data_IF_184002242991
#
_entry.id   IF_184002242991
#
_cell.length_a   1.000
_cell.length_b   1.000
_cell.length_c   1.000
_cell.angle_alpha   90.00
_cell.angle_beta   90.00
_cell.angle_gamma   90.00
#
_symmetry.space_group_name_H-M   'P 1'
#
loop_
_entity.id
_entity.type
_entity.pdbx_description
1 polymer ?
#
# COMPACT_ATOMS: atom_id res chain seq x y z
N UNK A 1 8.06 7.44 -12.04
CA UNK A 1 6.76 8.13 -12.62
C UNK A 1 5.84 7.01 -12.99
N UNK A 2 5.00 6.84 -12.15
CA UNK A 2 3.90 5.35 -12.44
C UNK A 2 2.83 5.67 -13.66
N UNK A 3 3.80 5.69 -14.90
CA UNK A 3 3.27 5.60 -15.39
C UNK A 3 3.52 5.79 -17.02
N UNK A 4 3.23 6.08 -18.46
CA UNK A 4 3.88 6.35 -19.80
C UNK A 4 4.71 7.74 -19.61
N UNK A 5 5.71 8.13 -20.03
CA UNK A 5 6.45 9.34 -20.43
C UNK A 5 5.61 10.05 -21.16
N UNK A 6 5.09 8.99 -22.24
CA UNK A 6 4.55 9.58 -23.41
C UNK A 6 5.02 10.33 -24.81
N UNK A 7 6.74 10.24 -24.68
CA UNK A 7 7.61 10.93 -25.00
C UNK A 7 8.25 10.20 -25.76
N UNK A 8 8.99 10.66 -27.04
CA UNK A 8 9.71 9.47 -28.16
C UNK A 8 11.00 9.60 -28.12
N UNK A 9 11.52 10.15 -26.52
CA UNK A 9 13.29 10.14 -26.64
C UNK A 9 13.01 9.32 -25.11
N UNK A 10 12.03 8.79 -24.78
CA UNK A 10 12.17 7.65 -23.59
C UNK A 10 11.72 6.36 -24.06
N UNK A 11 12.67 5.52 -24.21
CA UNK A 11 12.75 4.61 -24.84
C UNK A 11 11.94 2.81 -24.42
N UNK A 12 12.29 2.80 -22.72
CA UNK A 12 12.14 1.85 -22.14
C UNK A 12 11.44 2.56 -20.58
N UNK A 13 10.46 1.89 -20.10
CA UNK A 13 9.91 1.76 -18.94
C UNK A 13 10.08 0.51 -18.28
N UNK A 14 10.59 0.73 -17.12
CA UNK A 14 10.85 -0.51 -16.02
C UNK A 14 9.71 -0.65 -15.03
N UNK A 15 8.96 -2.08 -15.10
CA UNK A 15 7.79 -2.34 -14.58
C UNK A 15 7.92 -4.21 -14.30
N UNK A 16 6.89 -4.49 -14.37
CA UNK A 16 6.81 -5.96 -13.70
C UNK A 16 5.36 -6.55 -14.32
N UNK A 17 5.16 -8.01 -14.31
CA UNK A 17 3.82 -8.72 -15.43
C UNK A 17 2.23 -8.17 -14.46
N UNK A 18 2.16 -7.56 -12.93
CA UNK A 18 1.12 -7.03 -12.64
C UNK A 18 0.85 -5.63 -13.28
N UNK A 19 1.95 -4.48 -12.82
CA UNK A 19 1.63 -3.62 -13.26
C UNK A 19 1.22 -3.05 -14.42
N UNK A 20 1.92 -3.78 -15.53
CA UNK A 20 1.76 -3.36 -16.59
C UNK A 20 1.57 -4.81 -17.30
N UNK A 21 0.58 -5.41 -17.27
CA UNK A 21 0.54 -6.99 -17.71
C UNK A 21 0.12 -6.90 -19.81
N UNK A 22 0.81 -7.91 -20.30
CA UNK A 22 0.81 -7.98 -21.85
C UNK A 22 -0.07 -7.03 -22.36
N UNK A 23 -1.40 -7.52 -21.82
CA UNK A 23 -2.49 -6.54 -22.51
C UNK A 23 -3.16 -5.45 -22.56
N UNK A 24 -1.96 -4.86 -21.53
CA UNK A 24 -1.88 -3.31 -21.58
C UNK A 24 -1.04 -2.74 -21.77
N UNK A 25 0.31 -3.17 -22.43
CA UNK A 25 1.41 -2.47 -23.18
C UNK A 25 1.12 -1.72 -24.46
N UNK A 26 0.28 -1.47 -24.94
CA UNK A 26 -0.38 -0.71 -25.63
C UNK A 26 -0.68 0.82 -25.43
N UNK A 27 -1.02 0.86 -24.18
CA UNK A 27 -0.80 1.87 -23.64
C UNK A 27 0.02 3.00 -23.36
N UNK A 28 1.69 2.11 -23.38
CA UNK A 28 2.33 2.67 -23.10
C UNK A 28 3.58 2.85 -24.46
N UNK A 29 3.93 4.24 -24.51
CA UNK A 29 4.96 4.82 -26.07
C UNK A 29 6.45 4.01 -25.55
N UNK A 30 6.87 3.69 -24.21
CA UNK A 30 8.06 3.10 -23.87
C UNK A 30 7.97 1.30 -24.30
N UNK A 31 9.18 0.46 -24.47
CA UNK A 31 9.12 -0.36 -24.30
C UNK A 31 8.95 -1.16 -22.74
N UNK A 32 8.17 -1.85 -22.74
CA UNK A 32 7.90 -2.36 -21.39
C UNK A 32 9.06 -3.54 -21.01
N UNK A 33 9.99 -3.20 -19.70
CA UNK A 33 10.88 -4.19 -19.45
C UNK A 33 10.46 -4.40 -17.81
N UNK A 34 10.10 -5.85 -17.92
CA UNK A 34 9.41 -6.30 -17.26
C UNK A 34 10.45 -6.82 -15.82
N UNK A 35 10.61 -6.70 -14.49
CA UNK A 35 11.51 -6.92 -13.74
C UNK A 35 10.59 -8.50 -13.22
N UNK A 36 11.39 -9.39 -12.38
CA UNK A 36 10.73 -10.45 -11.66
C UNK A 36 10.16 -10.38 -10.76
N UNK A 37 8.73 -10.57 -10.32
CA UNK A 37 8.39 -9.88 -8.68
C UNK A 37 7.73 -8.69 -8.90
N UNK A 38 8.66 -7.60 -8.19
CA UNK A 38 8.20 -6.62 -8.21
C UNK A 38 8.87 -5.14 -8.45
N UNK A 39 8.06 -4.55 -9.21
CA UNK A 39 9.18 -3.36 -9.96
C UNK A 39 10.02 -1.93 -8.67
N UNK A 40 9.61 -2.22 -7.73
CA UNK A 40 10.14 -1.62 -6.69
C UNK A 40 10.96 -2.06 -5.68
N UNK A 41 12.26 -1.35 -5.76
CA UNK A 41 13.34 -1.51 -4.85
C UNK A 41 12.92 -1.09 -3.00
N UNK A 42 12.92 -2.37 -2.64
CA UNK A 42 13.45 -1.96 -1.24
C UNK A 42 14.25 -1.94 -0.28
N UNK A 43 14.50 -1.64 0.60
CA UNK A 43 16.16 -1.43 1.58
C UNK A 43 15.61 -2.98 2.43
N UNK A 44 16.72 -3.65 2.84
CA UNK A 44 16.63 -4.71 3.42
C UNK A 44 16.14 -4.69 4.75
N UNK A 45 15.30 -5.79 5.90
CA UNK A 45 14.49 -5.44 6.59
C UNK A 45 15.90 -4.93 7.59
N UNK A 46 16.62 -5.07 7.90
CA UNK A 46 17.55 -4.89 9.17
C UNK A 46 17.95 -3.76 8.61
N UNK A 47 17.81 -2.75 7.98
CA UNK A 47 18.97 -1.47 7.16
C UNK A 47 18.51 -0.20 8.19
N UNK A 48 17.27 -0.46 8.94
CA UNK A 48 16.93 0.84 9.62
C UNK A 48 17.60 0.76 11.04
N UNK A 49 17.21 1.95 11.40
CA UNK A 49 17.52 2.13 12.78
C UNK A 49 16.38 1.98 14.16
N UNK A 50 16.18 1.20 14.43
CA UNK A 50 14.93 0.97 15.75
C UNK A 50 14.49 2.23 16.24
N UNK A 51 13.37 2.88 16.02
CA UNK A 51 12.77 3.53 16.85
C UNK A 51 11.87 3.00 17.83
N UNK A 52 11.86 4.10 18.84
CA UNK A 52 10.69 2.66 20.00
C UNK A 52 9.47 3.57 19.41
N UNK A 53 8.65 1.91 19.29
CA UNK A 53 7.15 2.36 18.90
C UNK A 53 6.66 2.94 19.86
N UNK A 54 5.80 3.82 19.66
CA UNK A 54 4.68 4.61 20.82
C UNK A 54 3.71 3.88 20.85
N UNK A 55 3.04 3.91 22.11
CA UNK A 55 1.71 3.67 22.61
C UNK A 55 0.86 3.98 21.18
N UNK A 56 -0.63 3.47 21.80
CA UNK A 56 -1.91 4.06 21.36
C UNK A 56 -1.88 5.22 22.13
N UNK A 57 -2.04 5.21 23.41
CA UNK A 57 -1.74 6.92 23.69
C UNK A 57 -1.08 8.14 23.91
N UNK A 58 -0.13 7.55 23.25
CA UNK A 58 0.82 8.59 22.83
C UNK A 58 0.24 9.23 20.74
N UNK A 59 -0.39 8.18 20.40
CA UNK A 59 -0.54 8.51 18.98
C UNK A 59 -1.92 8.59 18.96
N UNK A 60 -3.05 9.02 19.61
CA UNK A 60 -4.41 9.69 20.03
C UNK A 60 -5.06 8.51 19.43
N UNK A 61 -4.88 7.05 19.44
CA UNK A 61 -5.62 6.54 19.25
C UNK A 61 -6.61 5.58 20.40
N UNK A 62 -7.11 4.96 19.71
CA UNK A 62 -8.04 4.36 21.02
C UNK A 62 -7.40 2.95 21.68
N UNK A 63 -7.63 3.01 22.81
CA UNK A 63 -6.81 2.17 23.73
C UNK A 63 -7.21 0.72 23.10
N UNK A 64 -8.59 0.46 22.95
CA UNK A 64 -8.79 -0.92 22.14
C UNK A 64 -9.87 -0.47 21.38
N UNK A 65 -10.28 -1.98 20.23
CA UNK A 65 -10.65 -1.66 18.91
C UNK A 65 -9.50 -1.55 17.93
N UNK A 66 -10.37 -2.02 16.38
CA UNK A 66 -9.32 -2.04 15.75
C UNK A 66 -8.91 -0.61 14.47
N UNK A 67 -8.05 -0.65 14.49
CA UNK A 67 -6.95 0.32 13.61
C UNK A 67 -7.29 -0.15 12.28
N UNK A 68 -7.75 0.39 11.20
CA UNK A 68 -7.33 0.40 9.98
C UNK A 68 -6.60 1.61 9.63
N UNK A 69 -5.53 1.92 8.49
CA UNK A 69 -4.55 2.43 8.90
C UNK A 69 -4.76 3.20 6.82
N UNK A 70 -4.35 4.82 6.52
CA UNK A 70 -3.73 5.03 5.59
C UNK A 70 -3.02 6.01 5.40
N UNK A 71 -1.35 5.92 5.23
CA UNK A 71 -1.10 7.27 5.48
C UNK A 71 -0.43 7.65 4.31
N UNK A 72 -1.06 7.86 3.09
CA UNK A 72 -1.00 8.05 1.99
C UNK A 72 -1.49 10.08 1.80
N UNK A 73 -0.96 10.38 0.84
CA UNK A 73 -1.24 11.89 0.94
C UNK A 73 -2.95 11.91 0.22
N UNK A 74 -3.47 12.87 1.20
CA UNK A 74 -4.89 13.48 0.96
C UNK A 74 -5.29 13.25 -0.51
N UNK A 75 -4.78 13.75 -1.61
CA UNK A 75 -5.11 13.79 -2.75
C UNK A 75 -5.72 12.59 -3.32
N UNK A 76 -4.39 11.27 -2.98
CA UNK A 76 -5.01 10.00 -3.36
C UNK A 76 -6.38 9.63 -2.30
N UNK A 77 -6.90 10.24 -1.65
CA UNK A 77 -8.41 9.91 -1.36
C UNK A 77 -9.50 10.80 -1.95
N UNK A 78 -10.15 9.64 -3.19
CA UNK A 78 -11.20 9.98 -3.59
C UNK A 78 -12.22 10.13 -2.79
N UNK A 79 -13.42 10.76 -3.56
CA UNK A 79 -14.71 10.37 -2.42
C UNK A 79 -15.28 8.82 -2.84
N UNK A 80 -14.97 7.97 -3.87
CA UNK A 80 -15.60 6.73 -4.07
C UNK A 80 -14.56 5.89 -2.76
N UNK A 81 -13.28 5.98 -2.72
CA UNK A 81 -12.75 5.09 -1.48
C UNK A 81 -13.08 5.72 -0.49
N UNK A 82 -13.68 6.96 0.04
CA UNK A 82 -13.63 7.21 0.91
C UNK A 82 -15.41 6.87 1.51
N UNK A 83 -16.00 6.90 0.80
CA UNK A 83 -17.59 5.80 0.97
C UNK A 83 -17.11 4.98 1.58
N UNK A 84 -16.37 4.12 0.94
CA UNK A 84 -15.79 2.76 0.69
C UNK A 84 -15.93 2.78 2.32
N UNK A 85 -14.63 3.03 2.94
CA UNK A 85 -14.16 3.73 4.45
C UNK A 85 -15.26 3.94 5.10
N UNK A 86 -16.24 4.84 4.77
CA UNK A 86 -17.22 5.04 6.35
C UNK A 86 -17.91 3.99 5.69
N UNK A 87 -18.61 2.98 4.89
CA UNK A 87 -19.18 2.04 4.96
C UNK A 87 -18.52 0.74 5.74
N UNK A 88 -17.03 0.95 5.81
CA UNK A 88 -16.33 -0.36 6.13
C UNK A 88 -16.18 0.07 8.24
N UNK A 89 -16.08 1.52 8.27
CA UNK A 89 -16.20 1.71 9.54
C UNK A 89 -17.94 2.01 10.15
N UNK A 90 -18.31 1.91 9.77
CA UNK A 90 -19.88 1.77 10.18
C UNK A 90 -20.55 0.16 10.32
N UNK A 91 -19.66 -0.76 9.34
CA UNK A 91 -19.89 -1.88 9.82
C UNK A 91 -19.15 -2.63 10.96
N UNK A 92 -17.90 -1.79 11.57
CA UNK A 92 -16.89 -2.60 12.49
C UNK A 92 -17.35 -1.35 13.41
N UNK A 93 -18.29 -1.41 14.72
CA UNK A 93 -18.07 -0.60 15.91
C UNK A 93 -16.98 -0.49 16.63
N UNK A 94 -17.13 0.78 16.84
CA UNK A 94 -15.19 0.77 17.80
C UNK A 94 -13.62 0.95 17.22
N UNK A 95 -13.72 0.65 15.62
CA UNK A 95 -13.01 0.94 15.08
C UNK A 95 -12.57 2.06 14.33
N UNK A 96 -11.08 2.48 14.39
CA UNK A 96 -10.44 3.67 14.03
C UNK A 96 -9.76 3.58 12.77
N UNK A 97 -9.97 4.76 11.85
CA UNK A 97 -9.16 5.08 10.47
C UNK A 97 -8.02 6.11 11.21
N UNK A 98 -6.60 5.38 10.68
CA UNK A 98 -5.98 6.36 11.01
C UNK A 98 -5.07 7.02 9.53
N UNK A 99 -4.76 8.00 9.77
CA UNK A 99 -4.54 9.07 8.46
C UNK A 99 -3.39 9.69 8.57
N UNK A 100 -2.36 10.16 7.67
CA UNK A 100 -1.36 11.08 7.67
C UNK A 100 -1.99 12.13 7.52
N UNK A 101 -1.83 13.41 8.40
CA UNK A 101 -1.76 14.79 8.99
C UNK A 101 -1.01 15.39 7.96
N UNK A 102 -1.35 15.74 7.05
CA UNK A 102 -0.74 16.52 5.70
C UNK A 102 -0.73 18.09 6.04
N UNK A 103 -1.81 18.42 6.01
CA UNK A 103 -2.57 19.58 7.10
C UNK A 103 -3.74 19.96 7.30
N UNK A 104 -3.95 20.97 8.51
CA UNK A 104 -4.96 20.56 9.35
C UNK A 104 -6.31 20.82 8.56
N UNK A 105 -6.31 22.02 7.11
CA UNK A 105 -7.79 21.97 6.17
C UNK A 105 -7.96 20.23 5.86
N UNK A 106 -7.20 19.86 5.64
CA UNK A 106 -7.56 18.12 4.99
C UNK A 106 -7.77 17.48 6.05
N UNK A 107 -7.52 17.45 7.46
CA UNK A 107 -7.96 16.24 8.43
C UNK A 107 -9.74 17.30 8.38
N UNK A 108 -9.81 18.38 9.01
CA UNK A 108 -10.82 19.26 9.09
C UNK A 108 -11.95 19.02 8.09
N UNK A 109 -11.74 18.95 6.54
CA UNK A 109 -12.41 18.58 5.43
C UNK A 109 -12.88 16.66 5.68
N UNK A 110 -11.69 16.14 6.05
CA UNK A 110 -12.43 14.72 6.23
C UNK A 110 -12.97 14.27 7.04
N UNK A 111 -13.00 14.70 8.63
CA UNK A 111 -13.75 14.80 9.34
C UNK A 111 -15.40 14.79 9.08
N UNK A 112 -15.45 16.58 8.49
CA UNK A 112 -17.03 16.41 8.05
C UNK A 112 -17.28 15.71 6.95
N UNK A 113 -17.01 15.01 6.31
CA UNK A 113 -16.70 14.76 5.15
C UNK A 113 -17.02 12.79 5.78
N UNK A 114 -16.43 12.58 6.88
CA UNK A 114 -17.28 11.68 7.58
C UNK A 114 -18.13 11.73 8.91
N UNK A 115 -18.63 12.75 9.01
CA UNK A 115 -19.75 13.23 9.43
C UNK A 115 -20.98 13.04 8.89
N UNK A 116 -21.10 13.83 7.15
CA UNK A 116 -22.03 13.48 6.71
C UNK A 116 -22.64 12.39 6.08
N UNK A 117 -21.57 11.07 6.10
CA UNK A 117 -21.78 9.88 6.10
C UNK A 117 -22.15 9.00 7.23
N UNK A 118 -22.63 9.30 8.47
CA UNK A 118 -22.80 9.46 9.54
C UNK A 118 -21.95 8.45 10.20
N UNK A 119 -20.67 8.58 10.00
CA UNK A 119 -19.26 8.08 11.01
C UNK A 119 -18.99 9.41 11.76
N UNK A 120 -19.31 9.02 13.00
CA UNK A 120 -18.30 9.83 14.17
C UNK A 120 -16.95 10.18 14.09
N UNK A 121 -16.44 11.52 13.60
CA UNK A 121 -15.21 12.20 13.08
C UNK A 121 -14.49 11.99 14.17
N UNK A 122 -14.19 11.79 15.58
CA UNK A 122 -13.68 11.38 16.41
C UNK A 122 -12.59 9.77 15.62
N UNK A 123 -13.55 9.28 15.16
CA UNK A 123 -13.30 7.84 14.57
C UNK A 123 -11.76 7.96 13.90
N UNK A 124 -12.06 9.29 12.86
CA UNK A 124 -10.90 9.43 12.04
C UNK A 124 -9.75 10.30 13.06
N UNK A 125 -8.39 9.58 13.26
CA UNK A 125 -7.21 9.84 13.72
C UNK A 125 -6.48 10.08 13.14
N UNK A 126 -5.17 11.46 13.38
CA UNK A 126 -4.27 12.07 12.42
C UNK A 126 -2.71 11.81 12.99
N UNK A 127 -2.18 11.04 11.82
CA UNK A 127 -0.40 11.03 12.43
C UNK A 127 -0.06 12.43 11.61
N UNK A 128 0.97 12.78 13.20
CA UNK A 128 1.40 13.99 12.69
C UNK A 128 2.80 13.38 11.49
N UNK A 129 3.35 14.66 10.46
CA UNK A 129 4.83 13.96 10.27
C UNK A 129 5.98 13.84 10.85
N UNK A 130 6.55 12.99 10.86
CA UNK A 130 7.78 12.12 11.95
C UNK A 130 8.78 11.92 10.69
N UNK A 131 9.62 11.58 11.61
CA UNK A 131 11.16 11.06 10.59
C UNK A 131 10.93 9.17 10.16
N UNK A 132 11.57 9.09 8.98
CA UNK A 132 11.39 7.68 9.04
C UNK A 132 11.25 6.84 9.97
N UNK A 133 12.20 6.66 10.95
CA UNK A 133 12.55 5.27 12.25
C UNK A 133 11.45 5.68 12.61
N UNK A 134 11.00 6.98 13.17
CA UNK A 134 9.51 7.01 13.92
C UNK A 134 8.09 6.76 13.19
N UNK A 135 8.32 6.77 11.66
CA UNK A 135 7.57 6.68 10.76
C UNK A 135 6.96 5.04 10.64
N UNK A 136 7.82 4.51 10.79
CA UNK A 136 7.91 2.48 10.67
C UNK A 136 7.51 2.60 12.20
N UNK A 137 8.26 2.59 13.08
CA UNK A 137 8.19 2.48 14.46
C UNK A 137 6.52 2.14 14.36
N UNK A 138 6.03 3.20 14.32
CA UNK A 138 4.16 3.41 14.54
C UNK A 138 3.52 2.41 13.61
N UNK A 139 3.87 1.91 12.40
CA UNK A 139 3.13 1.46 11.61
C UNK A 139 2.48 -0.20 12.27
N UNK A 140 3.23 -0.95 13.37
CA UNK A 140 2.43 -1.91 13.84
C UNK A 140 1.24 -1.81 14.70
N UNK A 141 0.98 -0.74 15.53
CA UNK A 141 -0.22 -0.40 15.45
C UNK A 141 -1.40 -0.47 15.43
N UNK A 142 -1.23 -0.30 13.84
CA UNK A 142 -2.31 -0.62 12.61
C UNK A 142 -2.53 -1.83 12.45
N UNK A 143 -3.84 -2.23 12.16
CA UNK A 143 -4.35 -3.85 11.98
C UNK A 143 -4.32 -4.30 10.90
N UNK A 144 -4.91 -2.90 10.03
CA UNK A 144 -4.79 -3.32 8.37
C UNK A 144 -4.92 -1.93 7.98
N UNK A 145 -3.69 -1.63 6.77
CA UNK A 145 -3.57 -0.75 5.69
C UNK A 145 -4.91 -0.74 4.63
N UNK A 146 -5.36 -0.09 4.16
CA UNK A 146 -6.00 0.01 3.30
C UNK A 146 -5.96 1.30 2.09
N UNK A 147 -5.94 0.17 1.21
CA UNK A 147 -5.04 1.31 0.02
C UNK A 147 -6.09 2.32 -0.49
N UNK A 148 -5.80 2.82 -1.37
CA UNK A 148 -6.58 3.73 -2.02
C UNK A 148 -6.61 3.40 -3.93
N UNK A 149 -7.82 4.00 -4.40
CA UNK A 149 -7.76 3.70 -6.00
C UNK A 149 -8.39 4.89 -6.81
N UNK A 150 -8.12 5.47 -7.42
CA UNK A 150 -7.18 4.71 -8.72
C UNK A 150 -6.10 4.84 -8.58
N UNK A 151 -5.30 5.90 -7.38
CA UNK A 151 -3.49 5.55 -7.16
C UNK A 151 -3.31 5.16 -5.76
N UNK A 152 -2.99 4.10 -6.08
CA UNK A 152 -2.36 3.02 -4.52
C UNK A 152 -1.79 3.87 -4.05
N UNK A 153 -1.39 3.19 -2.95
CA UNK A 153 0.11 3.49 -2.10
C UNK A 153 1.03 2.81 -2.93
N UNK A 154 2.03 3.32 -2.70
CA UNK A 154 3.73 2.83 -2.84
C UNK A 154 4.02 2.57 -2.36
N UNK A 155 5.57 3.47 -1.97
CA UNK A 155 6.47 3.27 -0.77
C UNK A 155 5.69 2.97 0.54
N UNK A 156 4.49 4.05 0.88
CA UNK A 156 3.52 3.70 2.24
C UNK A 156 2.59 1.99 2.22
N UNK A 157 2.86 1.48 1.36
CA UNK A 157 1.76 0.03 1.23
C UNK A 157 3.67 -0.89 1.47
N UNK A 158 4.32 -0.51 1.20
CA UNK A 158 6.22 -1.33 1.03
C UNK A 158 6.62 -1.03 2.65
N UNK A 159 6.17 -0.14 3.25
CA UNK A 159 6.44 0.95 4.80
C UNK A 159 5.75 -0.05 5.36
N UNK A 160 4.34 -0.07 5.14
CA UNK A 160 3.37 -0.92 6.28
C UNK A 160 3.52 -2.44 6.05
N UNK A 161 3.98 -2.93 4.65
CA UNK A 161 4.35 -4.68 4.56
C UNK A 161 6.06 -4.73 5.40
N UNK A 162 6.32 -4.29 5.40
CA UNK A 162 8.15 -3.87 5.86
C UNK A 162 7.49 -4.10 7.40
N UNK A 163 6.95 -3.40 8.09
CA UNK A 163 6.50 -3.41 9.76
C UNK A 163 4.95 -4.80 10.05
N UNK A 164 5.10 -5.32 9.24
CA UNK A 164 3.88 -6.55 9.13
C UNK A 164 2.48 -6.20 9.58
N UNK A 165 2.68 -4.83 8.99
CA UNK A 165 0.65 -4.65 9.11
C UNK A 165 0.14 -5.19 7.68
N UNK A 166 -0.91 -5.91 7.27
CA UNK A 166 -1.43 -6.15 6.32
C UNK A 166 -2.18 -4.97 5.07
N UNK A 167 -1.65 -5.24 4.11
CA UNK A 167 -2.10 -4.17 3.18
C UNK A 167 -3.77 -4.80 2.25
N UNK A 168 -4.59 -4.19 2.16
CA UNK A 168 -5.75 -4.30 1.66
C UNK A 168 -5.89 -3.69 0.28
N UNK A 169 -5.90 -4.02 -1.13
CA UNK A 169 -5.91 -3.34 -2.10
C UNK A 169 -6.63 -3.69 -2.93
N UNK A 170 -7.47 -2.51 -4.01
CA UNK A 170 -8.32 -2.76 -4.86
C UNK A 170 -7.60 -2.91 -6.01
N UNK A 171 -7.30 -3.75 -6.99
CA UNK A 171 -7.04 -3.90 -8.35
C UNK A 171 -7.56 -2.77 -9.32
N UNK A 172 -6.74 -1.60 -9.43
CA UNK A 172 -6.80 -0.75 -10.84
C UNK A 172 -6.81 -1.21 -11.81
N UNK A 173 -6.99 -0.22 -12.87
CA UNK A 173 -6.86 -0.15 -14.29
C UNK A 173 -5.67 0.15 -14.79
N UNK A 174 -4.55 0.99 -14.09
CA UNK A 174 -3.61 1.58 -14.63
C UNK A 174 -2.23 1.18 -13.76
N UNK A 175 -1.12 1.46 -13.99
CA UNK A 175 0.03 1.47 -13.20
C UNK A 175 0.08 1.82 -11.84
N UNK A 176 -0.16 3.06 -11.56
CA UNK A 176 -0.51 3.67 -10.11
C UNK A 176 -1.68 3.04 -9.57
N UNK A 177 -2.30 2.37 -9.96
CA UNK A 177 -3.81 1.71 -9.35
C UNK A 177 -3.22 0.30 -9.20
N UNK A 178 -2.04 -0.30 -9.70
CA UNK A 178 -1.69 -1.65 -9.43
C UNK A 178 -0.39 -1.92 -8.63
N UNK A 179 0.10 -0.22 -8.05
CA UNK A 179 1.49 -1.07 -7.14
C UNK A 179 1.27 -1.83 -5.59
N UNK A 180 -0.01 -1.47 -5.34
CA UNK A 180 -0.22 -2.27 -4.34
C UNK A 180 -0.46 -4.14 -4.72
N UNK A 181 -0.85 -4.32 -5.94
CA UNK A 181 -1.35 -5.46 -6.13
C UNK A 181 0.02 -6.32 -6.99
N UNK A 182 0.95 -5.28 -7.34
CA UNK A 182 2.00 -5.71 -7.56
C UNK A 182 3.40 -6.11 -5.97
N UNK A 183 3.09 -5.63 -4.93
CA UNK A 183 3.72 -5.90 -3.77
C UNK A 183 3.24 -6.88 -2.96
N UNK A 184 2.01 -7.31 -3.42
CA UNK A 184 1.32 -8.45 -2.60
C UNK A 184 1.43 -9.34 -3.80
N UNK A 185 1.62 -9.34 -5.14
CA UNK A 185 1.93 -10.58 -5.75
C UNK A 185 3.62 -11.33 -5.56
N UNK A 186 4.34 -10.65 -5.24
CA UNK A 186 5.69 -10.51 -4.99
C UNK A 186 5.72 -11.03 -3.39
N UNK A 187 4.97 -10.96 -2.58
CA UNK A 187 4.83 -11.79 -0.97
C UNK A 187 4.03 -12.97 -1.19
N UNK A 188 3.40 -13.34 -2.88
CA UNK A 188 2.57 -14.25 -2.44
C UNK A 188 1.02 -13.97 -1.35
N UNK A 189 0.52 -13.05 -1.31
CA UNK A 189 -0.48 -12.61 -1.06
C UNK A 189 -1.38 -11.97 -1.49
N UNK A 190 -2.55 -12.91 -2.75
CA UNK A 190 -3.06 -12.51 -3.54
C UNK A 190 -4.77 -12.29 -2.99
N UNK A 191 -4.93 -12.78 -2.06
CA UNK A 191 -5.92 -12.79 -1.58
C UNK A 191 -6.30 -11.38 -1.12
N UNK A 192 -5.33 -10.36 -0.75
CA UNK A 192 -5.86 -9.15 -0.20
C UNK A 192 -5.44 -8.23 -1.38
N UNK A 193 -5.62 -8.54 -2.82
CA UNK A 193 -5.62 -7.83 -3.34
C UNK A 193 -7.26 -8.20 -4.14
N UNK A 194 -8.26 -7.40 -3.67
CA UNK A 194 -9.55 -7.09 -4.21
C UNK A 194 -10.03 -6.80 -5.70
N UNK A 195 -11.02 -7.49 -6.37
CA UNK A 195 -11.16 -7.42 -7.80
C UNK A 195 -11.77 -5.99 -8.15
N UNK A 196 -12.63 -5.64 -6.84
CA UNK A 196 -13.53 -4.54 -7.13
C UNK A 196 -13.61 -3.70 -5.45
N UNK A 197 -14.13 -2.82 -5.38
CA UNK A 197 -14.27 -2.01 -4.16
C UNK A 197 -15.23 -2.73 -3.13
N UNK A 198 -17.04 -3.56 -3.58
CA UNK A 198 -17.50 -4.08 -2.94
C UNK A 198 -16.72 -5.39 -2.13
N UNK A 199 -15.78 -6.42 -2.98
CA UNK A 199 -14.52 -7.28 -2.47
C UNK A 199 -13.92 -6.40 -1.20
N UNK A 200 -13.63 -5.43 -1.48
CA UNK A 200 -12.68 -4.33 -0.77
C UNK A 200 -13.54 -4.14 0.46
N UNK A 201 -14.66 -3.72 0.78
CA UNK A 201 -14.83 -3.53 1.75
C UNK A 201 -15.51 -4.95 2.57
N UNK A 202 -16.22 -6.42 2.17
CA UNK A 202 -16.09 -7.32 2.64
C UNK A 202 -14.79 -7.77 3.39
N UNK A 203 -13.55 -7.91 2.61
CA UNK A 203 -12.65 -8.36 3.00
C UNK A 203 -11.79 -7.59 4.18
N UNK A 204 -12.17 -6.06 4.45
CA UNK A 204 -11.78 -5.14 5.16
C UNK A 204 -12.61 -5.41 6.54
N UNK A 205 -14.09 -5.63 6.27
CA UNK A 205 -15.07 -5.98 7.41
C UNK A 205 -14.41 -7.32 8.00
N UNK A 206 -14.28 -8.44 6.99
CA UNK A 206 -14.09 -9.62 7.42
C UNK A 206 -12.83 -9.97 8.46
N UNK A 207 -11.82 -9.53 7.94
CA UNK A 207 -10.26 -8.99 8.77
C UNK A 207 -10.66 -8.43 10.05
N UNK A 208 -11.27 -7.23 10.39
CA UNK A 208 -11.57 -7.05 11.07
C UNK A 208 -11.88 -7.60 12.41
N UNK A 209 -13.35 -8.58 11.83
CA UNK A 209 -14.53 -9.23 12.82
C UNK A 209 -13.81 -10.73 12.74
N UNK A 210 -13.01 -10.81 12.60
CA UNK A 210 -12.25 -12.15 12.72
C UNK A 210 -10.83 -12.31 13.00
N UNK A 211 -10.42 -12.28 14.09
CA UNK A 211 -9.39 -12.18 14.72
C UNK A 211 -8.31 -13.44 14.26
N UNK A 212 -8.65 -14.52 14.87
CA UNK A 212 -8.33 -15.52 14.16
C UNK A 212 -7.34 -15.51 12.47
N UNK A 213 -8.46 -15.28 11.84
CA UNK A 213 -7.99 -14.96 10.47
C UNK A 213 -6.83 -14.02 10.06
N UNK A 214 -7.13 -13.26 11.04
CA UNK A 214 -6.03 -11.71 11.04
C UNK A 214 -4.55 -12.01 11.76
N UNK A 215 -4.79 -12.55 12.38
CA UNK A 215 -3.46 -13.35 12.96
C UNK A 215 -2.74 -14.15 12.19
N UNK A 216 -3.67 -15.08 11.47
CA UNK A 216 -2.94 -16.27 10.57
C UNK A 216 -2.19 -15.71 9.31
N UNK A 217 -3.33 -14.43 9.12
CA UNK A 217 -2.74 -13.28 7.74
C UNK A 217 -1.35 -13.08 8.06
N UNK A 218 -1.12 -12.22 9.37
CA UNK A 218 -0.15 -12.00 9.73
C UNK A 218 1.28 -13.02 9.87
N UNK A 219 0.61 -13.80 10.68
CA UNK A 219 2.03 -14.83 10.49
C UNK A 219 2.19 -15.14 8.82
N UNK A 220 1.66 -15.31 8.07
CA UNK A 220 2.07 -15.67 6.82
C UNK A 220 2.81 -14.60 6.39
N UNK A 221 2.41 -13.03 6.60
CA UNK A 221 2.93 -12.11 6.30
C UNK A 221 4.39 -11.81 6.29
N UNK A 222 4.77 -12.36 8.03
CA UNK A 222 5.92 -12.55 8.63
C UNK A 222 7.05 -13.55 7.65
N UNK A 223 6.51 -14.57 8.02
CA UNK A 223 6.67 -15.64 7.14
C UNK A 223 7.36 -14.97 5.56
N UNK A 224 6.70 -14.27 4.56
CA UNK A 224 6.83 -14.30 3.40
C UNK A 224 7.74 -12.92 3.09
N UNK A 225 7.86 -11.94 4.23
CA UNK A 225 8.99 -10.59 4.60
C UNK A 225 10.03 -10.90 4.47
N UNK A 226 10.71 -11.99 4.96
CA UNK A 226 11.85 -12.78 4.88
C UNK A 226 12.23 -13.62 3.56
N UNK A 227 11.38 -14.55 3.10
CA UNK A 227 11.45 -15.55 2.53
C UNK A 227 11.26 -14.82 0.91
N UNK A 228 10.12 -14.12 0.71
CA UNK A 228 10.39 -13.22 -0.91
C UNK A 228 11.49 -12.76 -1.36
N UNK A 229 11.44 -11.99 -2.12
CA UNK A 229 13.05 -11.04 -2.65
C UNK A 229 12.17 -9.80 -2.56
N UNK A 230 11.23 -9.17 -2.13
CA UNK A 230 10.59 -7.99 -2.18
C UNK A 230 11.63 -7.17 -1.39
N UNK A 231 12.52 -7.35 -0.03
CA UNK A 231 12.82 -6.91 0.63
C UNK A 231 14.16 -7.52 1.19
N UNK A 232 14.91 -7.94 -0.35
CA UNK A 232 16.19 -7.99 -1.03
C UNK A 232 17.15 -7.53 -2.31
N UNK A 233 17.46 -5.73 -1.24
CA UNK A 233 18.32 -5.03 -2.50
C UNK A 233 19.35 -5.52 -3.30
N UNK A 234 19.55 -6.82 -2.98
CA UNK A 234 21.03 -7.39 -3.50
C UNK A 234 20.83 -8.67 -4.57
N UNK A 235 19.04 -9.06 -4.89
CA UNK A 235 18.61 -9.76 -5.86
C UNK A 235 18.04 -8.55 -6.36
N UNK A 236 17.44 -7.54 -6.27
CA UNK A 236 16.30 -6.37 -6.71
C UNK A 236 17.65 -5.91 -8.08
N UNK A 237 19.09 -5.95 -7.17
CA UNK A 237 20.22 -4.94 -8.29
C UNK A 237 20.40 -6.31 -9.11
N UNK A 238 20.64 -7.32 -8.87
CA UNK A 238 21.09 -8.42 -9.56
C UNK A 238 20.02 -8.79 -10.88
N UNK A 239 18.71 -8.64 -10.66
CA UNK A 239 17.64 -8.90 -11.26
C UNK A 239 17.52 -7.48 -12.27
N UNK A 240 17.50 -6.09 -11.67
CA UNK A 240 17.43 -5.47 -12.41
C UNK A 240 18.56 -5.20 -13.52
N UNK A 241 20.25 -5.46 -13.16
CA UNK A 241 21.08 -5.71 -14.43
C UNK A 241 20.94 -6.72 -15.18
N UNK A 242 20.63 -7.78 -14.83
CA UNK A 242 20.07 -8.71 -16.14
C UNK A 242 19.45 -8.08 -16.99
N UNK A 243 18.40 -7.35 -16.55
CA UNK A 243 16.97 -7.22 -17.49
C UNK A 243 17.77 -5.88 -18.62
N UNK A 244 18.40 -5.00 -17.75
CA UNK A 244 19.12 -3.52 -18.14
C UNK A 244 19.86 -4.45 -19.12
N UNK A 245 20.51 -5.33 -19.05
CA UNK A 245 21.71 -5.56 -20.10
C UNK A 245 20.90 -6.59 -21.44
N UNK A 246 19.75 -7.41 -21.02
CA UNK A 246 18.94 -8.18 -22.57
C UNK A 246 18.74 -6.76 -23.06
N UNK A 247 17.72 -5.94 -22.52
CA UNK A 247 17.51 -4.79 -22.85
C UNK A 247 18.11 -4.11 -24.18
N UNK A 248 19.49 -4.26 -23.35
CA UNK A 248 21.09 -3.66 -24.33
C UNK A 248 21.31 -4.71 -25.45
N UNK A 249 21.40 -5.81 -25.33
CA UNK A 249 21.68 -6.48 -26.16
C UNK A 249 21.02 -6.30 -27.34
N UNK A 250 19.31 -6.95 -26.78
CA UNK A 250 18.08 -6.66 -27.82
C UNK A 250 18.30 -5.29 -28.67
N UNK A 251 18.70 -4.38 -28.70
CA UNK A 251 19.29 -3.45 -29.20
C UNK A 251 20.57 -2.99 -29.94
N UNK A 252 21.76 -3.88 -29.94
CA UNK A 252 22.99 -4.12 -30.15
C UNK A 252 22.84 -5.03 -30.95
N UNK A 253 22.34 -6.14 -30.89
CA UNK A 253 21.95 -6.80 -32.38
C UNK A 253 21.42 -6.41 -33.35
#
# INVERSE_FOLDING_TARGET
YPGTMGAPFIDTLLADGVLVPPEDEAHYSEQVLRLPGSYQANNALAADSPAAAPSRAETGLPSQGFVFSCFNNAWKLTPTVFDAWMRILAAVPGSALWLLEDRPANSENLRREAAARGVDANRLVFAPRCGHAEHLARQPLADLFLDTLPYGAHTTASDALREGVPVLTCRGTSFAGRVGASLLGALGLPELVAPDLAAYEATAIALAQQPERLAALRERLQTQRSASGLFDPLRFARDMEAALLRAWEARTA
#
